data_IF_920854892278
#
_entry.id   IF_920854892278
#
_cell.length_a   1.000
_cell.length_b   1.000
_cell.length_c   1.000
_cell.angle_alpha   90.00
_cell.angle_beta   90.00
_cell.angle_gamma   90.00
#
_symmetry.space_group_name_H-M   'P 1'
#
loop_
_entity.id
_entity.type
_entity.pdbx_description
1 polymer ?
#
# COMPACT_ATOMS: atom_id res chain seq x y z
N UNK A 1 -10.53 21.33 -3.27
CA UNK A 1 -10.58 20.15 -2.68
C UNK A 1 -10.05 19.03 -2.89
N UNK A 2 -10.34 18.80 -4.21
CA UNK A 2 -9.40 17.71 -4.45
C UNK A 2 -7.47 17.42 -4.07
N UNK A 3 -7.00 18.69 -3.86
CA UNK A 3 -5.74 18.14 -3.47
C UNK A 3 -5.73 18.34 -1.60
N UNK A 4 -7.03 18.55 -0.95
CA UNK A 4 -7.45 17.77 0.56
C UNK A 4 -7.54 16.43 -0.06
N UNK A 5 -8.38 15.86 -0.80
CA UNK A 5 -8.69 14.48 -0.66
C UNK A 5 -7.56 13.67 -1.03
N UNK A 6 -6.73 14.02 -1.58
CA UNK A 6 -5.18 13.31 -1.69
C UNK A 6 -4.71 13.57 -0.75
N UNK A 7 -4.22 14.23 -0.21
CA UNK A 7 -3.72 14.42 1.19
C UNK A 7 -4.34 13.41 1.86
N UNK A 8 -5.54 13.24 2.38
CA UNK A 8 -6.17 12.73 3.11
C UNK A 8 -6.52 10.80 2.80
N UNK A 9 -6.23 10.67 1.72
CA UNK A 9 -6.21 9.29 0.95
C UNK A 9 -4.51 9.29 1.67
N UNK A 10 -3.78 9.99 1.20
CA UNK A 10 -2.09 9.69 1.83
C UNK A 10 -1.56 9.32 2.90
N UNK A 11 -2.62 10.38 4.22
CA UNK A 11 -2.31 10.27 5.72
C UNK A 11 -2.71 8.79 6.23
N UNK A 12 -3.72 8.41 5.67
CA UNK A 12 -4.44 7.04 6.12
C UNK A 12 -3.88 5.63 5.51
N UNK A 13 -2.83 5.99 3.98
CA UNK A 13 -2.11 5.23 3.92
C UNK A 13 -0.85 4.76 4.63
N UNK A 14 -0.04 6.12 4.92
CA UNK A 14 0.96 5.98 5.84
C UNK A 14 0.19 5.61 7.45
N UNK A 15 -0.48 6.25 7.74
CA UNK A 15 -1.03 5.56 9.22
C UNK A 15 -1.11 3.74 8.80
N UNK A 16 -1.26 3.28 8.05
CA UNK A 16 -1.58 2.05 7.49
C UNK A 16 -0.17 1.56 7.63
N UNK A 17 0.47 1.74 6.73
CA UNK A 17 1.98 1.29 6.71
C UNK A 17 2.67 1.07 8.52
N UNK A 18 2.55 2.36 8.88
CA UNK A 18 3.56 2.82 10.13
C UNK A 18 2.01 1.36 10.96
N UNK A 19 1.08 1.28 11.29
CA UNK A 19 0.88 0.29 12.09
C UNK A 19 1.09 -1.23 11.66
N UNK A 20 1.55 -1.62 10.30
CA UNK A 20 1.74 -2.62 9.93
C UNK A 20 3.01 -3.39 10.27
N UNK A 21 3.69 -1.77 9.85
CA UNK A 21 5.56 -1.67 10.53
C UNK A 21 5.90 -2.53 11.89
N UNK A 22 4.67 -1.34 12.72
CA UNK A 22 5.03 -1.98 14.29
C UNK A 22 4.65 -3.94 14.65
N UNK A 23 3.42 -4.03 14.05
CA UNK A 23 2.63 -5.19 13.86
C UNK A 23 3.54 -6.34 13.76
N UNK A 24 4.24 -6.31 12.57
CA UNK A 24 4.39 -7.67 12.01
C UNK A 24 6.06 -7.34 11.51
N UNK A 25 6.34 -6.40 10.67
CA UNK A 25 7.63 -6.20 10.00
C UNK A 25 8.80 -6.07 10.67
N UNK A 26 8.58 -5.21 11.91
CA UNK A 26 10.09 -5.34 12.63
C UNK A 26 10.18 -6.42 12.82
N UNK A 27 9.39 -7.67 13.44
CA UNK A 27 9.31 -8.71 14.22
C UNK A 27 10.63 -9.42 12.87
N UNK A 28 9.68 -9.34 11.86
CA UNK A 28 10.62 -10.29 11.13
C UNK A 28 12.18 -9.67 10.55
N UNK A 29 12.10 -8.42 10.34
CA UNK A 29 13.59 -7.92 10.42
C UNK A 29 14.02 -8.42 11.30
N UNK A 30 13.84 -8.43 12.43
CA UNK A 30 14.91 -8.50 14.08
C UNK A 30 15.11 -10.06 13.29
N UNK A 31 14.34 -11.08 13.02
CA UNK A 31 14.43 -12.43 12.91
C UNK A 31 15.69 -12.85 11.67
N UNK A 32 15.31 -12.07 10.60
CA UNK A 32 16.18 -12.07 9.65
C UNK A 32 17.55 -11.49 9.88
N UNK A 33 17.67 -11.01 10.69
CA UNK A 33 18.81 -10.32 11.03
C UNK A 33 19.60 -11.28 12.18
N UNK A 34 19.18 -11.21 13.22
CA UNK A 34 19.39 -12.76 14.44
C UNK A 34 19.70 -13.88 13.42
N UNK A 35 19.22 -14.52 12.20
CA UNK A 35 19.53 -15.33 11.89
C UNK A 35 20.89 -15.20 10.74
N UNK A 36 20.78 -14.50 10.50
CA UNK A 36 22.32 -13.81 9.70
C UNK A 36 23.34 -13.80 10.12
N UNK A 37 23.42 -13.05 11.43
CA UNK A 37 24.23 -13.32 12.60
C UNK A 37 24.46 -14.36 12.86
N UNK A 38 23.99 -15.39 12.75
CA UNK A 38 24.38 -17.36 12.97
C UNK A 38 24.81 -17.26 11.83
N UNK A 39 24.65 -17.12 11.04
CA UNK A 39 25.35 -17.73 9.10
C UNK A 39 26.70 -17.46 9.58
N UNK A 40 27.10 -15.75 10.07
CA UNK A 40 28.31 -15.37 10.26
C UNK A 40 28.94 -15.74 11.34
N UNK A 41 28.65 -16.25 12.09
CA UNK A 41 29.18 -16.75 13.56
C UNK A 41 29.63 -18.63 13.24
N UNK A 42 28.71 -19.13 12.08
CA UNK A 42 29.68 -20.49 11.72
C UNK A 42 30.94 -20.17 10.66
N UNK A 43 32.03 -20.42 11.48
CA UNK A 43 33.06 -20.87 11.04
C UNK A 43 33.44 -22.00 9.97
N UNK A 44 32.27 -22.69 10.10
CA UNK A 44 32.39 -24.24 9.53
C UNK A 44 32.11 -23.70 7.87
N UNK A 45 31.21 -22.79 7.85
CA UNK A 45 30.34 -22.79 6.50
C UNK A 45 31.64 -22.00 5.94
N UNK A 46 32.02 -22.14 4.18
CA UNK A 46 32.62 -21.71 3.29
C UNK A 46 31.97 -20.32 3.10
N UNK A 47 32.53 -19.31 2.40
CA UNK A 47 31.79 -17.94 1.87
C UNK A 47 30.72 -18.35 1.25
N UNK A 48 30.77 -18.97 0.78
CA UNK A 48 29.36 -19.20 -0.50
C UNK A 48 28.21 -19.81 0.12
N UNK A 49 28.27 -20.71 1.01
CA UNK A 49 27.57 -21.11 1.84
C UNK A 49 27.18 -19.98 3.23
N UNK A 50 27.99 -19.18 3.65
CA UNK A 50 27.53 -18.28 4.30
C UNK A 50 26.51 -17.38 3.57
N UNK A 51 26.91 -16.97 2.32
CA UNK A 51 26.32 -15.94 1.93
C UNK A 51 24.43 -16.52 1.37
N UNK A 52 24.89 -17.93 0.72
CA UNK A 52 23.52 -18.67 0.71
C UNK A 52 22.28 -19.00 2.06
N UNK A 53 23.03 -19.06 3.46
CA UNK A 53 22.48 -19.01 4.25
C UNK A 53 21.96 -17.66 4.81
N UNK A 54 22.56 -16.44 4.62
CA UNK A 54 22.33 -15.06 4.92
C UNK A 54 20.98 -14.76 3.48
N UNK A 55 21.50 -14.96 2.54
CA UNK A 55 19.74 -14.74 1.49
C UNK A 55 18.86 -15.46 1.79
N UNK A 56 18.90 -16.77 2.78
CA UNK A 56 17.76 -17.80 3.11
C UNK A 56 17.07 -17.10 4.10
N UNK A 57 17.42 -16.34 5.00
CA UNK A 57 17.29 -15.63 6.14
C UNK A 57 16.22 -14.44 5.64
N UNK A 58 16.78 -13.87 4.88
CA UNK A 58 16.37 -12.80 3.85
C UNK A 58 14.64 -12.91 3.07
N UNK A 59 14.38 -14.19 2.93
CA UNK A 59 13.55 -14.70 1.82
C UNK A 59 12.00 -14.32 2.67
N UNK A 60 11.76 -14.59 3.46
CA UNK A 60 10.59 -14.26 4.09
C UNK A 60 10.10 -12.86 4.24
N UNK A 61 11.18 -11.83 4.31
CA UNK A 61 10.90 -10.55 4.52
C UNK A 61 10.56 -9.93 3.54
N UNK A 62 11.65 -10.69 2.24
CA UNK A 62 11.19 -10.06 0.83
C UNK A 62 9.89 -10.71 0.01
N UNK A 63 9.34 -11.68 0.63
CA UNK A 63 8.18 -12.00 0.43
C UNK A 63 6.93 -10.94 0.88
N UNK A 64 7.13 -10.90 1.91
CA UNK A 64 6.55 -9.69 2.70
C UNK A 64 6.39 -8.48 2.55
N UNK A 65 7.71 -7.59 2.18
CA UNK A 65 7.47 -6.55 1.14
C UNK A 65 7.35 -6.82 -0.13
N UNK A 66 6.98 -7.85 -0.92
CA UNK A 66 6.91 -7.69 -2.02
C UNK A 66 4.89 -7.35 -2.21
N UNK A 67 4.49 -8.89 -1.19
CA UNK A 67 2.70 -8.77 -1.31
C UNK A 67 2.56 -6.74 -0.69
N UNK A 68 2.90 -6.43 0.30
CA UNK A 68 2.61 -5.08 0.53
C UNK A 68 3.16 -4.17 -0.25
N UNK A 69 3.62 -4.11 -1.26
CA UNK A 69 4.03 -3.21 -2.24
C UNK A 69 3.12 -3.99 -3.25
N UNK A 70 2.69 -4.93 -3.24
CA UNK A 70 1.54 -5.00 -4.62
C UNK A 70 0.13 -5.02 -3.74
N UNK A 71 0.11 -4.94 -3.04
CA UNK A 71 -1.18 -4.65 -2.22
C UNK A 71 -2.02 -2.70 -2.06
N UNK A 72 -0.58 -2.07 -1.77
CA UNK A 72 -0.68 -0.16 -2.32
C UNK A 72 -1.05 -0.34 -3.55
N UNK A 73 0.10 -0.85 -4.63
CA UNK A 73 -0.62 -0.62 -5.99
C UNK A 73 -1.87 -0.88 -6.77
N UNK A 74 -2.34 -2.09 -6.06
CA UNK A 74 -3.94 -2.14 -6.48
C UNK A 74 -4.93 -1.51 -5.44
N UNK A 75 -4.30 -0.81 -4.55
CA UNK A 75 -5.06 0.47 -3.84
C UNK A 75 -5.02 1.65 -4.57
N UNK A 76 -3.71 1.82 -5.09
CA UNK A 76 -3.38 3.15 -5.80
C UNK A 76 -4.19 3.24 -7.04
N UNK A 77 -4.10 2.21 -7.90
CA UNK A 77 -4.56 1.90 -9.26
C UNK A 77 -6.29 1.88 -8.88
N UNK A 78 -7.03 1.63 -7.86
CA UNK A 78 -8.19 1.70 -7.81
C UNK A 78 -8.62 3.14 -7.93
N UNK A 79 -8.15 4.33 -6.83
CA UNK A 79 -8.00 5.38 -6.77
C UNK A 79 -8.11 5.65 -7.80
N UNK A 80 -6.70 5.64 -8.91
CA UNK A 80 -6.68 6.41 -10.09
C UNK A 80 -8.25 6.27 -10.92
N UNK A 81 -8.46 5.07 -11.03
CA UNK A 81 -9.47 4.15 -12.06
C UNK A 81 -10.78 5.34 -11.18
N UNK A 82 -11.52 5.14 -9.87
CA UNK A 82 -12.33 6.16 -8.98
C UNK A 82 -12.23 7.51 -10.01
N UNK A 83 -11.06 8.55 -10.05
CA UNK A 83 -10.61 9.87 -10.56
C UNK A 83 -11.01 9.95 -12.07
N UNK A 84 -10.65 8.96 -12.63
CA UNK A 84 -10.67 8.50 -13.91
C UNK A 84 -11.99 8.59 -14.28
N UNK A 85 -12.68 8.08 -13.66
CA UNK A 85 -14.66 8.01 -13.41
C UNK A 85 -14.94 9.09 -13.81
N UNK A 86 -14.49 10.03 -12.47
CA UNK A 86 -15.02 11.57 -12.24
C UNK A 86 -15.08 12.18 -13.14
N UNK A 87 -13.86 11.93 -13.89
CA UNK A 87 -13.17 13.19 -15.51
C UNK A 87 -14.23 12.40 -16.58
N UNK A 88 -14.31 11.42 -16.82
CA UNK A 88 -15.27 10.73 -17.75
C UNK A 88 -16.65 10.93 -17.58
N UNK A 89 -17.08 10.79 -16.56
CA UNK A 89 -18.72 11.40 -16.29
C UNK A 89 -18.98 12.94 -16.11
N UNK A 90 -17.94 13.69 -16.29
CA UNK A 90 -17.70 14.70 -16.62
C UNK A 90 -17.89 15.20 -18.12
N UNK A 91 -16.55 14.21 -19.19
CA UNK A 91 -16.56 14.63 -20.43
C UNK A 91 -17.58 14.53 -21.26
N UNK A 92 -18.03 13.29 -20.74
CA UNK A 92 -19.76 13.01 -20.98
C UNK A 92 -20.74 14.22 -21.24
N UNK A 93 -20.99 15.07 -20.31
CA UNK A 93 -21.80 16.37 -20.56
C UNK A 93 -21.16 17.25 -21.05
N UNK A 94 -20.27 17.40 -21.58
CA UNK A 94 -19.27 18.43 -22.09
C UNK A 94 -19.80 18.54 -23.88
N UNK A 95 -20.93 19.23 -24.22
CA UNK A 95 -21.38 19.48 -25.76
C UNK A 95 -20.77 20.97 -26.37
N UNK A 96 -20.38 21.07 -27.42
CA UNK A 96 -20.43 21.70 -27.92
C UNK A 96 -20.71 23.71 -27.77
N UNK A 97 -21.74 23.61 -27.11
CA UNK A 97 -22.39 24.59 -26.68
C UNK A 97 -22.55 24.89 -25.34
N UNK A 98 -21.56 23.85 -24.31
CA UNK A 98 -21.20 24.39 -23.20
C UNK A 98 -20.81 25.59 -23.12
N UNK A 99 -21.67 26.36 -21.78
CA UNK A 99 -21.27 27.60 -21.70
C UNK A 99 -20.19 27.63 -20.03
N UNK A 100 -19.72 28.83 -20.76
CA UNK A 100 -18.70 29.10 -19.17
C UNK A 100 -19.16 29.03 -17.52
N UNK A 101 -20.45 29.48 -17.39
CA UNK A 101 -21.08 28.56 -16.26
C UNK A 101 -21.58 27.48 -15.73
N UNK A 102 -21.47 26.76 -16.77
CA UNK A 102 -21.81 25.13 -17.05
C UNK A 102 -20.36 24.42 -17.26
N UNK A 103 -19.44 24.86 -17.14
CA UNK A 103 -17.96 24.37 -16.90
C UNK A 103 -17.73 24.34 -15.37
N UNK A 104 -17.92 25.71 -14.70
CA UNK A 104 -17.76 26.17 -13.52
C UNK A 104 -18.54 24.87 -13.06
N UNK A 105 -19.93 24.68 -12.90
CA UNK A 105 -20.83 23.78 -12.61
C UNK A 105 -20.29 22.32 -12.41
N UNK A 106 -19.20 22.17 -13.63
CA UNK A 106 -18.51 20.47 -13.62
C UNK A 106 -16.91 20.31 -13.08
N UNK A 107 -16.56 21.52 -13.15
CA UNK A 107 -15.66 21.50 -12.37
C UNK A 107 -15.76 21.25 -10.69
N UNK A 108 -17.12 21.85 -10.29
CA UNK A 108 -17.46 21.51 -8.94
C UNK A 108 -17.60 20.23 -8.73
N UNK A 109 -18.55 19.40 -9.91
CA UNK A 109 -18.76 18.45 -9.64
C UNK A 109 -18.03 17.25 -9.72
N UNK A 110 -17.02 17.57 -10.22
CA UNK A 110 -15.83 16.55 -10.88
C UNK A 110 -14.89 16.79 -9.49
N UNK A 111 -14.92 17.78 -8.85
CA UNK A 111 -14.60 17.98 -7.26
C UNK A 111 -15.09 17.09 -6.30
N UNK A 112 -16.38 17.37 -6.57
CA UNK A 112 -17.54 16.42 -5.38
C UNK A 112 -16.99 14.96 -5.59
N UNK A 113 -17.21 14.45 -6.75
CA UNK A 113 -16.97 13.03 -7.48
C UNK A 113 -15.60 12.47 -6.97
N UNK A 114 -14.72 13.26 -7.41
CA UNK A 114 -13.48 13.21 -6.43
C UNK A 114 -13.03 13.11 -4.95
N UNK A 115 -13.77 13.87 -3.73
CA UNK A 115 -13.64 13.56 -2.34
C UNK A 115 -14.70 12.00 -2.52
N UNK A 116 -15.93 12.08 -2.82
CA UNK A 116 -16.23 11.06 -2.86
C UNK A 116 -15.48 8.96 -2.98
N UNK A 117 -15.05 9.47 -3.94
CA UNK A 117 -13.73 8.89 -4.37
C UNK A 117 -13.18 8.24 -3.00
N UNK A 118 -11.96 9.71 -2.34
CA UNK A 118 -11.31 9.42 -1.47
C UNK A 118 -11.98 8.70 -0.23
N UNK A 119 -13.33 9.28 0.03
CA UNK A 119 -13.76 8.78 1.24
C UNK A 119 -14.17 7.39 1.13
N UNK A 120 -14.50 6.66 0.44
CA UNK A 120 -15.05 5.68 -0.08
C UNK A 120 -13.51 4.58 0.01
N UNK A 121 -12.57 4.92 -0.65
CA UNK A 121 -11.47 4.39 -0.26
C UNK A 121 -10.73 4.36 1.04
N UNK A 122 -11.29 5.56 1.60
CA UNK A 122 -10.27 5.88 2.90
C UNK A 122 -11.39 4.63 4.03
N UNK A 123 -12.64 4.38 3.66
CA UNK A 123 -13.52 3.66 4.47
C UNK A 123 -12.94 2.07 4.07
N UNK A 124 -12.36 1.52 3.54
CA UNK A 124 -11.89 0.45 2.93
C UNK A 124 -10.40 0.06 4.03
N UNK A 125 -9.56 0.99 3.79
CA UNK A 125 -8.66 0.54 5.02
C UNK A 125 -8.14 -0.14 5.97
N UNK A 126 -9.29 0.05 6.78
CA UNK A 126 -9.56 -0.66 7.87
C UNK A 126 -9.63 -2.04 7.91
N UNK A 127 -10.43 -2.62 6.48
CA UNK A 127 -10.99 -3.93 6.30
C UNK A 127 -9.28 -4.43 5.73
N UNK A 128 -8.93 -3.37 4.44
CA UNK A 128 -7.45 -3.96 4.06
C UNK A 128 -6.53 -4.35 4.71
N UNK A 129 -6.56 -3.27 5.80
CA UNK A 129 -5.30 -3.71 7.07
C UNK A 129 -5.35 -4.74 7.70
N UNK A 130 -6.38 -4.96 7.89
CA UNK A 130 -7.08 -6.62 8.80
C UNK A 130 -6.24 -7.65 8.01
N UNK A 131 -6.91 -8.09 6.58
CA UNK A 131 -6.21 -8.84 5.71
C UNK A 131 -4.76 -8.55 5.86
N UNK A 132 -4.48 -7.60 4.67
CA UNK A 132 -2.83 -7.15 4.96
C UNK A 132 -1.85 -8.09 6.53
N UNK A 133 -2.34 -7.53 7.35
CA UNK A 133 -2.05 -8.07 9.11
C UNK A 133 -2.09 -9.80 8.62
N UNK A 134 -3.22 -10.56 8.35
CA UNK A 134 -3.73 -11.97 8.63
C UNK A 134 -2.74 -12.63 7.63
N UNK A 135 -2.26 -12.46 6.52
CA UNK A 135 -1.61 -12.91 5.48
C UNK A 135 0.14 -12.50 5.87
N UNK A 136 0.38 -11.17 6.73
CA UNK A 136 1.65 -11.27 7.35
C UNK A 136 1.96 -11.96 7.92
N UNK A 137 0.74 -12.39 9.04
CA UNK A 137 1.05 -12.52 10.48
C UNK A 137 1.21 -14.16 10.14
N UNK A 138 0.36 -14.98 9.23
CA UNK A 138 0.89 -16.19 8.64
C UNK A 138 2.08 -16.65 8.24
N UNK A 139 3.15 -15.87 7.51
CA UNK A 139 4.27 -15.66 6.93
C UNK A 139 5.11 -15.27 8.52
N UNK A 140 4.78 -14.83 9.55
CA UNK A 140 5.76 -15.30 10.46
C UNK A 140 5.69 -16.82 10.98
N UNK A 141 7.51 -16.97 11.01
CA UNK A 141 7.65 -18.41 11.76
C UNK A 141 7.39 -18.68 13.23
N UNK A 142 6.27 -18.91 14.02
CA UNK A 142 6.20 -19.30 15.31
C UNK A 142 6.83 -19.99 15.74
N UNK A 143 7.98 -19.04 16.71
CA UNK A 143 9.31 -19.26 17.36
C UNK A 143 7.84 -19.95 18.69
N UNK A 144 7.61 -21.06 18.67
CA UNK A 144 7.38 -21.73 20.51
C UNK A 144 8.76 -22.58 20.85
#
# INVERSE_FOLDING_TARGET
>A
MAELASARVKEAINALLEDIDRSCMRSMQRDMHLCAAKCCDNRSLSMEETHHCIEGCSKTINEAQTFMQNELTNFQDRIQRCVMQCQDNIRDKITPSTTEAEVSGFKKNFESCVVKCADTHIDLIPSTLKRMKEVLQSKVPSNK
#
